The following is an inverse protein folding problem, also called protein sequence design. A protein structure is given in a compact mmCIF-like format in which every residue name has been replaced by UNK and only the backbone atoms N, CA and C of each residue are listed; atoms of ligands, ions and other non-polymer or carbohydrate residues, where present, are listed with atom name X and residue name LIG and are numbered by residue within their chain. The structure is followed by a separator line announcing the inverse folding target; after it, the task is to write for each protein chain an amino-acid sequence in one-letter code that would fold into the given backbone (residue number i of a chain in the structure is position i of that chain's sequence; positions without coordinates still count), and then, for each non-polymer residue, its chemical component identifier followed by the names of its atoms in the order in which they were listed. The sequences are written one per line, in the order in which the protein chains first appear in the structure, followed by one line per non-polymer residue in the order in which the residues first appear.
data_IF_841694131427
#
_entry.id   IF_841694131427
#
_cell.length_a   1.000
_cell.length_b   1.000
_cell.length_c   1.000
_cell.angle_alpha   90.00
_cell.angle_beta   90.00
_cell.angle_gamma   90.00
#
_symmetry.space_group_name_H-M   'P 1'
#
loop_
_entity.id
_entity.type
_entity.pdbx_description
1 polymer ?
#
# COMPACT_ATOMS: atom_id res chain seq x y z
N UNK A 1 0.13 -5.48 -4.23
CA UNK A 1 -0.52 -5.01 -5.37
C UNK A 1 -0.46 -3.73 -5.46
N UNK A 2 -0.85 -3.45 -6.65
CA UNK A 2 -0.72 -1.80 -7.30
C UNK A 2 -1.68 -1.12 -8.09
N UNK A 3 -2.56 -0.14 -7.88
CA UNK A 3 -3.77 0.61 -9.13
C UNK A 3 -4.87 0.95 -8.56
N UNK A 4 -5.42 1.17 -9.52
CA UNK A 4 -7.05 1.49 -9.28
C UNK A 4 -8.06 0.58 -8.67
N UNK A 5 -8.17 0.64 -7.12
CA UNK A 5 -9.06 -0.31 -6.47
C UNK A 5 -10.25 -0.06 -6.07
N UNK A 6 -10.65 1.08 -7.01
CA UNK A 6 -11.89 1.97 -7.06
C UNK A 6 -12.72 2.28 -5.39
N UNK A 7 -11.50 2.22 -4.43
CA UNK A 7 -11.58 2.49 -2.87
C UNK A 7 -10.52 2.53 -2.42
N UNK A 8 -11.10 3.76 -0.96
CA UNK A 8 -9.86 4.39 -0.21
C UNK A 8 -9.60 3.64 0.89
N UNK A 9 -8.87 3.51 1.75
CA UNK A 9 -8.82 3.18 3.32
C UNK A 9 -9.72 2.86 4.16
N UNK A 10 -10.56 4.46 3.81
CA UNK A 10 -11.88 3.81 4.85
C UNK A 10 -12.85 2.71 3.91
N UNK A 11 -12.45 2.33 2.82
CA UNK A 11 -13.80 1.37 2.33
C UNK A 11 -13.18 -0.40 2.78
N UNK A 12 -11.30 0.16 2.96
CA UNK A 12 -11.01 -1.00 2.94
C UNK A 12 -11.09 -2.45 3.67
N UNK A 13 -12.80 -2.48 3.53
CA UNK A 13 -12.96 -3.51 5.39
C UNK A 13 -12.52 -4.73 5.19
N UNK A 14 -12.40 -5.32 4.62
CA UNK A 14 -11.38 -7.24 4.78
C UNK A 14 -10.04 -6.94 4.99
N UNK A 15 -9.35 -5.87 4.36
CA UNK A 15 -7.81 -5.57 4.15
C UNK A 15 -7.64 -4.85 5.40
N UNK A 16 -8.25 -4.05 6.30
CA UNK A 16 -7.55 -4.00 7.68
C UNK A 16 -8.04 -5.29 8.69
N UNK A 17 -8.65 -6.32 8.54
CA UNK A 17 -8.90 -7.49 9.02
C UNK A 17 -7.95 -8.81 8.87
N UNK A 18 -7.26 -8.56 7.38
CA UNK A 18 -5.89 -9.55 7.09
C UNK A 18 -5.03 -8.97 8.07
N UNK A 19 -4.01 -9.74 8.64
CA UNK A 19 -2.98 -9.64 9.70
C UNK A 19 -1.84 -9.27 8.15
N UNK A 20 -1.22 -7.80 9.30
CA UNK A 20 -0.14 -8.01 8.33
C UNK A 20 0.05 -7.15 7.14
N UNK A 21 -1.27 -7.11 5.98
CA UNK A 21 -1.65 -6.50 5.08
C UNK A 21 -1.83 -4.64 5.36
N UNK A 22 -1.31 -3.84 4.89
CA UNK A 22 -0.74 -2.54 5.13
C UNK A 22 -1.02 -1.96 3.85
N UNK A 23 -0.84 -0.39 3.41
CA UNK A 23 -1.26 0.73 2.50
C UNK A 23 -0.64 1.74 2.32
N UNK A 24 0.12 1.80 1.34
CA UNK A 24 1.06 3.10 1.65
C UNK A 24 0.01 4.57 1.53
N UNK A 25 -0.83 4.78 0.32
CA UNK A 25 -1.47 6.24 0.42
C UNK A 25 -2.67 6.13 1.10
N UNK A 26 -3.05 7.37 1.80
CA UNK A 26 -3.75 7.47 3.45
C UNK A 26 -4.11 9.02 3.08
N UNK A 27 -5.21 9.49 3.63
CA UNK A 27 -5.90 11.05 4.07
C UNK A 27 -5.75 12.15 2.58
N UNK A 28 -5.21 11.38 1.28
CA UNK A 28 -5.36 12.01 0.00
C UNK A 28 -6.48 11.44 -0.77
N UNK A 29 -6.73 12.42 -2.02
CA UNK A 29 -7.57 11.98 -2.98
C UNK A 29 -6.74 11.48 -3.96
N UNK A 30 -6.56 10.76 -4.91
CA UNK A 30 -6.13 10.52 -5.83
C UNK A 30 -6.64 10.58 -7.61
N UNK A 31 -8.02 10.92 -7.42
CA UNK A 31 -8.49 11.43 -8.72
C UNK A 31 -8.03 13.14 -9.04
N UNK A 32 -8.18 12.66 -10.69
CA UNK A 32 -7.68 14.36 -10.75
C UNK A 32 -8.84 15.39 -10.07
N UNK A 33 -9.86 15.08 -10.37
CA UNK A 33 -10.67 15.96 -9.63
C UNK A 33 -10.65 16.07 -7.82
N UNK A 34 -10.04 15.72 -7.28
CA UNK A 34 -9.17 15.50 -6.35
C UNK A 34 -10.40 15.69 -5.00
N UNK A 35 -11.13 14.57 -5.46
CA UNK A 35 -12.76 14.22 -4.67
C UNK A 35 -12.71 12.36 -4.29
N UNK A 36 -11.50 11.81 -4.55
CA UNK A 36 -11.97 10.46 -4.34
C UNK A 36 -10.57 9.68 -3.97
N UNK A 37 -10.27 8.86 -3.28
CA UNK A 37 -8.92 8.12 -2.99
C UNK A 37 -9.39 6.97 -3.52
N UNK A 38 -8.54 6.56 -4.73
CA UNK A 38 -9.08 4.95 -5.82
C UNK A 38 -7.55 4.24 -5.43
N UNK A 39 -6.83 4.76 -5.84
CA UNK A 39 -5.30 4.43 -6.27
C UNK A 39 -4.91 4.07 -5.00
N UNK A 40 -3.95 2.73 -4.84
CA UNK A 40 -3.39 2.23 -3.51
C UNK A 40 -1.83 1.12 -4.07
N UNK A 41 -1.03 1.34 -3.37
CA UNK A 41 -0.16 0.28 -3.21
C UNK A 41 -0.48 -0.46 -2.17
N UNK A 42 -1.80 -1.87 -2.02
CA UNK A 42 -1.78 -2.88 -0.76
C UNK A 42 -0.54 -3.93 -0.77
N UNK A 43 0.47 -3.75 0.71
CA UNK A 43 1.50 -4.98 0.67
C UNK A 43 1.40 -5.94 2.11
N UNK A 44 2.02 -6.67 1.86
CA UNK A 44 2.24 -7.47 3.46
C UNK A 44 3.34 -6.78 3.89
N UNK A 45 3.12 -5.94 5.15
CA UNK A 45 4.33 -5.33 5.81
C UNK A 45 5.70 -6.14 6.56
N UNK A 46 5.08 -7.36 6.38
CA UNK A 46 6.55 -8.48 7.19
C UNK A 46 7.42 -8.79 5.73
N UNK A 47 6.82 -9.25 4.78
CA UNK A 47 7.23 -9.64 3.83
C UNK A 47 7.91 -8.02 3.01
N UNK A 48 7.34 -6.83 2.79
CA UNK A 48 7.58 -6.12 2.23
C UNK A 48 8.56 -4.71 3.49
N UNK A 49 9.51 -5.23 3.90
CA UNK A 49 10.18 -4.30 4.66
C UNK A 49 11.32 -3.57 4.21
N UNK A 50 11.50 -3.29 3.28
CA UNK A 50 12.41 -2.29 2.84
C UNK A 50 11.38 -0.99 2.18
N UNK A 51 9.95 -1.11 2.31
CA UNK A 51 9.17 0.14 2.43
C UNK A 51 9.35 1.13 3.21
N UNK A 52 10.04 2.24 3.00
CA UNK A 52 10.25 3.35 3.68
C UNK A 52 9.91 4.23 4.28
N UNK A 53 8.01 4.07 4.33
CA UNK A 53 7.21 4.97 4.86
C UNK A 53 7.06 6.30 3.91
N UNK A 54 7.84 6.71 2.76
CA UNK A 54 7.40 7.65 2.03
C UNK A 54 6.76 7.08 0.97
N UNK A 55 5.37 7.75 0.93
CA UNK A 55 4.84 7.79 -0.57
C UNK A 55 4.27 9.18 -1.15
N UNK A 56 3.43 9.11 -2.04
CA UNK A 56 2.75 10.42 -2.27
C UNK A 56 1.84 10.65 -3.57
N UNK A 57 1.27 11.23 -4.03
CA UNK A 57 0.11 11.40 -5.29
C UNK A 57 1.14 12.45 -6.29
N UNK A 58 1.54 12.26 -7.23
CA UNK A 58 2.17 12.57 -8.68
C UNK A 58 0.58 13.52 -9.05
N UNK A 59 0.06 14.66 -8.36
CA UNK A 59 -1.32 15.73 -8.68
C UNK A 59 -0.50 16.31 -9.94
N UNK A 60 -1.13 16.30 -11.50
CA UNK A 60 -0.95 16.70 -12.49
C UNK A 60 -1.20 17.59 -12.53
N UNK A 61 -2.20 18.39 -11.97
CA UNK A 61 -2.43 20.09 -11.97
C UNK A 61 -1.28 20.68 -11.50
N UNK A 62 -0.93 20.06 -10.06
CA UNK A 62 0.21 21.15 -9.91
C UNK A 62 1.59 21.06 -9.93
N UNK A 63 1.91 19.54 -10.02
CA UNK A 63 3.35 19.32 -10.49
C UNK A 63 3.53 19.40 -11.67
N UNK A 64 2.86 19.92 -12.66
CA UNK A 64 3.09 20.60 -14.24
C UNK A 64 1.95 21.45 -14.60
N UNK A 65 1.78 21.98 -13.57
CA UNK A 65 0.71 23.69 -13.71
C UNK A 65 -0.16 23.54 -14.54
N UNK A 66 -1.21 22.30 -15.05
CA UNK A 66 -1.88 21.82 -15.69
C UNK A 66 -2.63 22.56 -15.13
N UNK A 67 -4.06 23.10 -16.05
CA UNK A 67 -5.79 23.62 -15.64
C UNK A 67 -6.21 22.09 -15.72
N UNK A 68 -7.10 22.09 -14.75
CA UNK A 68 -8.45 21.11 -14.50
C UNK A 68 -8.64 20.12 -15.96
N UNK A 69 -9.08 20.67 -16.86
CA UNK A 69 -9.81 20.28 -18.30
C UNK A 69 -8.18 19.59 -19.06
N UNK A 70 -6.94 20.09 -19.33
CA UNK A 70 -5.81 19.42 -19.68
C UNK A 70 -5.22 18.44 -18.72
N UNK A 71 -5.45 18.52 -17.63
CA UNK A 71 -4.98 17.29 -16.57
C UNK A 71 -5.72 16.21 -16.64
N UNK A 72 -7.29 16.02 -17.18
CA UNK A 72 -7.79 15.34 -17.46
C UNK A 72 -8.19 14.73 -19.26
N UNK A 73 -7.62 15.74 -20.08
CA UNK A 73 -7.08 15.01 -20.69
C UNK A 73 -5.83 13.69 -21.09
N UNK A 74 -4.91 13.99 -20.21
CA UNK A 74 -3.82 12.62 -19.44
C UNK A 74 -4.51 12.00 -18.74
N UNK A 75 -5.13 12.19 -18.00
CA UNK A 75 -6.17 10.73 -17.42
C UNK A 75 -7.25 11.74 -16.38
N UNK A 76 -7.93 11.14 -15.66
CA UNK A 76 -8.84 11.12 -14.36
C UNK A 76 -8.35 10.44 -13.37
N UNK A 77 -6.79 10.01 -13.23
CA UNK A 77 -6.55 9.71 -12.06
C UNK A 77 -4.85 10.09 -12.20
N UNK A 78 -4.34 10.08 -10.70
CA UNK A 78 -3.22 11.17 -10.68
C UNK A 78 -2.38 9.50 -10.26
N UNK A 79 -1.20 9.20 -10.73
CA UNK A 79 -0.09 8.40 -10.05
C UNK A 79 0.08 8.78 -8.86
N UNK A 80 0.07 7.26 -8.31
CA UNK A 80 0.41 6.89 -6.85
C UNK A 80 2.34 6.35 -6.84
N UNK A 81 2.75 6.65 -5.47
CA UNK A 81 3.97 6.28 -5.81
C UNK A 81 4.11 5.48 -4.45
N UNK A 82 5.44 5.22 -3.87
CA UNK A 82 5.87 4.33 -2.49
C UNK A 82 7.31 4.27 -2.60
N UNK A 83 8.29 4.39 -1.83
CA UNK A 83 9.95 4.72 -1.72
C UNK A 83 10.11 3.34 -1.25
N UNK A 84 11.35 2.70 -1.86
CA UNK A 84 11.14 1.12 -1.00
C UNK A 84 12.95 1.46 -1.46
N UNK A 85 13.82 0.17 -0.41
CA UNK A 85 15.09 0.55 -0.40
C UNK A 85 15.15 -0.44 -1.78
N UNK A 86 16.41 -0.59 -2.90
CA UNK A 86 16.46 -1.12 -3.98
C UNK A 86 16.76 -2.66 -3.69
N UNK A 87 17.32 -3.50 -2.20
CA UNK A 87 17.61 -4.85 -2.28
C UNK A 87 16.25 -4.44 -1.11
N UNK A 88 15.92 -6.35 -1.74
CA UNK A 88 15.01 -7.20 -0.55
C UNK A 88 15.71 -7.25 0.74
N UNK A 89 14.80 -7.34 1.43
CA UNK A 89 15.29 -7.41 2.62
C UNK A 89 15.31 -8.85 2.88
N UNK A 90 16.24 -9.12 3.78
CA UNK A 90 16.20 -10.97 4.04
C UNK A 90 14.82 -11.30 4.64
N UNK A 91 14.48 -12.27 4.00
CA UNK A 91 12.76 -12.77 5.10
C UNK A 91 13.13 -13.31 6.28
N UNK A 92 12.81 -12.43 7.45
CA UNK A 92 12.46 -12.85 8.23
C UNK A 92 12.40 -14.66 8.24
N UNK A 93 12.86 -15.25 8.91
CA UNK A 93 12.35 -16.96 9.03
C UNK A 93 11.16 -16.79 9.56
N UNK A 94 10.46 -17.38 8.96
CA UNK A 94 8.40 -17.88 9.46
C UNK A 94 9.17 -18.18 10.75
N UNK A 95 8.29 -17.58 12.00
CA UNK A 95 8.39 -17.86 13.47
C UNK A 95 8.16 -19.23 13.23
N UNK A 96 8.53 -20.08 13.15
CA UNK A 96 8.76 -21.37 13.85
C UNK A 96 7.41 -21.71 14.78
N UNK A 97 6.86 -21.83 14.74
CA UNK A 97 5.74 -22.22 15.64
C UNK A 97 5.85 -23.67 16.32
N UNK A 98 6.82 -23.68 17.35
CA UNK A 98 7.35 -24.63 17.85
C UNK A 98 5.96 -25.49 18.32
N UNK A 99 5.46 -26.45 17.84
CA UNK A 99 4.69 -27.58 18.77
C UNK A 99 5.66 -28.10 19.58
N UNK A 100 5.68 -27.52 20.72
CA UNK A 100 6.01 -28.15 21.93
C UNK A 100 5.82 -29.08 22.20
N UNK A 101 6.22 -30.18 21.74
CA UNK A 101 5.48 -31.81 21.67
C UNK A 101 6.28 -32.07 23.76
N UNK A 102 4.77 -32.32 23.86
CA UNK A 102 5.05 -32.77 25.37
C UNK A 102 5.11 -34.35 25.18
N UNK A 103 6.22 -34.44 25.11
CA UNK A 103 7.15 -36.06 25.67
C UNK A 103 6.59 -36.12 26.97
N UNK A 104 5.87 -37.00 27.64
CA UNK A 104 5.65 -37.12 28.70
C UNK A 104 6.40 -38.28 29.05
N UNK A 105 7.06 -38.88 29.52
CA UNK A 105 8.06 -39.82 30.00
C UNK A 105 6.72 -40.93 30.58
N UNK A 106 6.19 -42.59 30.02
CA UNK A 106 5.89 -43.11 30.81
C UNK A 106 6.29 -43.94 31.88
N UNK A 107 6.10 -44.05 33.02
CA UNK A 107 6.83 -45.21 34.19
C UNK A 107 6.05 -46.29 34.15
#
# INVERSE_FOLDING_TARGET
LLGDLNAGPPQFGRFTKTPDVTWAVSGVTTNTHRTKTYDNLIFDRRATTEYLGRWGVLDLQSSFGLPLDRALEVSDHNPVWAAFYPCESPAEPAATGGIAGVAAPVR
#
